data_IF_001242036077
#
_entry.id   IF_001242036077
#
_cell.length_a   1.000
_cell.length_b   1.000
_cell.length_c   1.000
_cell.angle_alpha   90.00
_cell.angle_beta   90.00
_cell.angle_gamma   90.00
#
_symmetry.space_group_name_H-M   'P 1'
#
loop_
_entity.id
_entity.type
_entity.pdbx_description
1 polymer ?
#
# COMPACT_ATOMS: atom_id res chain seq x y z
N UNK A 1 5.31 -1.15 -14.62
CA UNK A 1 6.18 -1.63 -14.08
C UNK A 1 6.29 -2.76 -15.20
N UNK A 2 8.16 -2.55 -16.18
CA UNK A 2 7.98 -3.19 -16.94
C UNK A 2 9.08 -4.49 -17.30
N UNK A 3 9.12 -5.61 -17.59
CA UNK A 3 9.73 -7.07 -17.69
C UNK A 3 9.15 -8.19 -17.20
N UNK A 4 9.99 -9.03 -17.05
CA UNK A 4 9.33 -10.70 -17.38
C UNK A 4 9.19 -10.64 -15.45
N UNK A 5 9.60 -10.22 -15.14
CA UNK A 5 9.29 -10.43 -13.53
C UNK A 5 9.28 -9.42 -12.76
N UNK A 6 8.55 -8.23 -13.17
CA UNK A 6 8.23 -6.79 -12.33
C UNK A 6 7.30 -6.75 -11.34
N UNK A 7 6.59 -7.93 -11.39
CA UNK A 7 5.80 -8.12 -10.13
C UNK A 7 6.20 -8.24 -8.98
N UNK A 8 6.90 -9.03 -9.17
CA UNK A 8 8.05 -10.16 -7.95
C UNK A 8 9.42 -8.95 -7.67
N UNK A 9 9.89 -8.79 -8.59
CA UNK A 9 11.11 -7.90 -7.83
C UNK A 9 10.39 -6.58 -7.41
N UNK A 10 9.11 -5.88 -7.54
CA UNK A 10 8.69 -5.23 -7.29
C UNK A 10 8.59 -5.36 -5.53
N UNK A 11 7.82 -6.34 -5.56
CA UNK A 11 7.93 -7.11 -4.17
C UNK A 11 8.78 -7.24 -3.14
N UNK A 12 9.79 -7.63 -4.00
CA UNK A 12 11.59 -8.07 -3.32
C UNK A 12 11.89 -6.62 -3.09
N UNK A 13 11.84 -5.68 -3.59
CA UNK A 13 12.32 -4.57 -3.97
C UNK A 13 11.49 -4.21 -2.15
N UNK A 14 10.53 -4.08 -2.19
CA UNK A 14 9.53 -3.86 -0.68
C UNK A 14 9.97 -4.78 0.59
N UNK A 15 10.07 -5.47 0.01
CA UNK A 15 10.53 -6.67 1.81
C UNK A 15 11.93 -5.35 1.67
N UNK A 16 13.14 -5.40 1.01
CA UNK A 16 14.18 -5.01 1.51
C UNK A 16 14.31 -3.45 2.06
N UNK A 17 13.20 -2.94 1.50
CA UNK A 17 12.84 -1.31 2.34
C UNK A 17 12.48 -1.90 3.80
N UNK A 18 11.42 -2.57 3.72
CA UNK A 18 10.92 -2.99 4.51
C UNK A 18 12.05 -3.53 5.88
N UNK A 19 13.04 -4.08 5.75
CA UNK A 19 13.78 -4.70 6.48
C UNK A 19 15.01 -3.24 6.30
N UNK A 20 15.04 -2.27 6.06
CA UNK A 20 16.35 -1.46 6.06
C UNK A 20 15.49 -0.55 7.39
N UNK A 21 14.08 -0.30 7.18
CA UNK A 21 13.58 0.58 8.06
C UNK A 21 12.93 0.81 9.10
N UNK A 22 13.19 1.33 10.17
CA UNK A 22 12.85 1.08 11.75
C UNK A 22 11.19 1.39 11.44
N UNK A 23 10.63 0.92 12.42
CA UNK A 23 9.20 1.03 13.09
C UNK A 23 8.56 2.43 12.92
N UNK A 24 8.01 3.06 12.40
CA UNK A 24 7.50 4.35 12.18
C UNK A 24 8.04 5.11 11.06
N UNK A 25 8.96 4.55 10.09
CA UNK A 25 9.84 4.94 9.02
C UNK A 25 8.62 4.93 7.79
N UNK A 26 8.85 5.90 7.00
CA UNK A 26 8.18 6.43 5.65
C UNK A 26 8.78 5.98 4.43
N UNK A 27 8.03 5.09 3.54
CA UNK A 27 8.21 4.66 2.45
C UNK A 27 7.85 5.52 1.25
N UNK A 28 7.95 6.11 0.29
CA UNK A 28 7.38 7.06 -0.73
C UNK A 28 7.20 6.41 -1.92
N UNK A 29 5.78 6.04 -2.51
CA UNK A 29 6.48 5.63 -3.83
C UNK A 29 5.20 6.64 -4.56
N UNK A 30 6.03 7.11 -5.59
CA UNK A 30 5.24 8.10 -6.50
C UNK A 30 5.32 6.94 -8.38
N UNK A 31 4.01 6.91 -8.70
CA UNK A 31 3.94 5.82 -10.20
C UNK A 31 2.68 6.31 -10.98
N UNK A 32 2.51 5.99 -11.73
CA UNK A 32 1.38 5.90 -12.57
C UNK A 32 -0.11 4.86 -12.55
N UNK A 33 0.94 4.16 -11.37
CA UNK A 33 0.11 2.70 -11.20
C UNK A 33 -1.02 3.05 -10.24
N UNK A 34 -2.68 2.82 -10.39
CA UNK A 34 -3.24 2.63 -9.74
C UNK A 34 -3.49 1.68 -8.40
N UNK A 35 -4.01 1.78 -7.52
CA UNK A 35 -3.78 1.10 -6.38
C UNK A 35 -4.11 -0.11 -6.54
N UNK A 36 -5.31 -0.65 -7.01
CA UNK A 36 -5.70 -1.96 -7.64
C UNK A 36 -4.34 -2.93 -7.55
N UNK A 37 -3.28 -2.39 -8.77
CA UNK A 37 -2.17 -3.25 -8.92
C UNK A 37 -1.28 -2.93 -8.23
N UNK A 38 -1.22 -2.01 -7.52
CA UNK A 38 0.61 -1.49 -6.34
C UNK A 38 0.01 -1.75 -4.81
N UNK A 39 -1.11 -1.72 -4.20
CA UNK A 39 -1.20 -1.77 -3.05
C UNK A 39 -1.09 -3.81 -2.35
N UNK A 40 -0.78 -4.78 -3.42
CA UNK A 40 -0.54 -6.12 -3.37
C UNK A 40 0.76 -6.10 -2.42
N UNK A 41 1.43 -5.48 -3.42
CA UNK A 41 2.81 -6.06 -3.31
C UNK A 41 3.55 -5.60 -2.08
N UNK A 42 2.18 -4.83 -1.42
CA UNK A 42 2.47 -4.30 0.02
C UNK A 42 2.19 -5.08 1.27
N UNK A 43 1.36 -6.42 0.78
CA UNK A 43 0.52 -6.64 1.72
C UNK A 43 1.31 -8.42 1.57
N UNK A 44 2.69 -8.52 1.88
CA UNK A 44 3.08 -9.35 2.52
C UNK A 44 3.76 -9.73 3.80
N UNK A 45 3.40 -11.33 4.21
CA UNK A 45 3.56 -11.81 5.57
C UNK A 45 4.58 -11.36 5.91
N UNK A 46 4.30 -10.46 7.44
CA UNK A 46 5.44 -9.67 8.38
C UNK A 46 5.94 -8.38 8.06
N UNK A 47 5.11 -7.98 6.27
CA UNK A 47 5.01 -6.40 6.43
C UNK A 47 4.09 -5.50 6.59
N UNK A 48 3.74 -5.28 7.83
CA UNK A 48 2.46 -3.93 8.25
C UNK A 48 2.85 -2.64 7.73
N UNK A 49 2.37 -2.27 6.55
CA UNK A 49 1.94 -1.09 5.86
C UNK A 49 0.63 -0.16 6.41
N UNK A 50 0.54 1.10 6.72
CA UNK A 50 -0.21 1.97 6.98
C UNK A 50 -0.31 2.77 5.57
N UNK A 51 -0.57 2.88 4.62
CA UNK A 51 -0.87 3.66 3.39
C UNK A 51 -1.56 4.31 3.57
N UNK A 52 -0.94 5.98 3.12
CA UNK A 52 -2.19 7.18 2.58
C UNK A 52 -1.69 7.05 1.22
N UNK A 53 -3.14 7.12 0.60
CA UNK A 53 -2.73 7.61 -1.01
C UNK A 53 -3.25 9.25 -1.14
N UNK A 54 -2.39 10.04 -2.19
CA UNK A 54 -2.86 11.03 -2.75
C UNK A 54 -2.29 10.73 -4.39
N UNK A 55 -3.38 11.54 -4.99
CA UNK A 55 -3.09 11.54 -6.14
C UNK A 55 -3.17 12.96 -6.85
N UNK A 56 -2.07 13.85 -7.71
CA UNK A 56 -1.42 14.83 -8.54
C UNK A 56 -1.67 15.09 -10.03
N UNK A 57 -2.04 15.03 -10.52
CA UNK A 57 -2.70 15.18 -11.94
C UNK A 57 -1.06 16.13 -12.36
N UNK A 58 -0.74 15.55 -13.72
CA UNK A 58 0.45 15.85 -14.16
C UNK A 58 0.92 17.29 -14.45
N UNK A 59 2.04 17.33 -14.41
CA UNK A 59 2.43 18.78 -14.49
C UNK A 59 2.07 19.58 -15.81
N UNK A 60 1.00 20.49 -16.21
CA UNK A 60 0.34 21.33 -17.20
C UNK A 60 -1.21 20.45 -17.58
N UNK A 61 -1.57 20.06 -16.73
CA UNK A 61 -2.45 19.56 -16.77
C UNK A 61 -3.47 20.98 -16.41
N UNK A 62 -4.90 20.76 -17.14
CA UNK A 62 -5.85 22.15 -17.51
C UNK A 62 -6.76 21.67 -17.04
N UNK A 63 -7.59 21.24 -15.45
CA UNK A 63 -8.84 21.11 -15.75
C UNK A 63 -9.85 21.69 -17.14
N UNK A 64 -10.38 21.48 -17.33
CA UNK A 64 -11.41 21.58 -18.62
C UNK A 64 -12.18 22.79 -17.45
N UNK A 65 -12.73 23.78 -17.61
CA UNK A 65 -13.74 24.34 -16.92
C UNK A 65 -13.84 25.07 -15.29
N UNK A 66 -12.70 25.14 -14.95
CA UNK A 66 -12.43 25.33 -13.55
C UNK A 66 -11.57 26.50 -13.18
N UNK A 67 -12.07 27.88 -12.92
CA UNK A 67 -11.25 28.88 -12.60
C UNK A 67 -11.10 28.65 -11.01
N UNK A 68 -9.77 28.71 -10.26
CA UNK A 68 -9.47 28.78 -8.81
C UNK A 68 -9.81 27.53 -8.22
N UNK A 69 -8.60 27.32 -7.38
CA UNK A 69 -8.41 26.55 -5.76
C UNK A 69 -8.18 25.20 -5.97
N UNK A 70 -7.60 24.58 -7.05
CA UNK A 70 -7.63 22.72 -7.10
C UNK A 70 -6.00 22.30 -6.20
N UNK A 71 -5.72 23.17 -5.78
CA UNK A 71 -4.33 23.17 -4.88
C UNK A 71 -4.43 22.24 -4.05
N UNK A 72 -6.02 22.67 -2.81
CA UNK A 72 -6.29 22.27 -1.63
C UNK A 72 -6.51 20.25 -2.05
N UNK A 73 -7.28 20.23 -2.75
CA UNK A 73 -7.69 18.70 -2.89
C UNK A 73 -6.52 17.77 -2.75
N UNK A 74 -5.64 18.03 -3.91
CA UNK A 74 -4.15 17.20 -4.48
C UNK A 74 -3.20 17.46 -2.43
N UNK A 75 -3.57 17.66 -1.61
CA UNK A 75 -2.90 17.89 -0.26
C UNK A 75 -3.36 17.10 0.87
N UNK A 76 -4.94 16.46 0.43
CA UNK A 76 -5.49 15.37 0.84
C UNK A 76 -5.62 14.17 1.00
N UNK A 77 -5.36 13.13 1.53
CA UNK A 77 -5.00 11.92 1.23
C UNK A 77 -6.22 11.66 1.02
N UNK A 78 -6.22 10.84 -0.35
CA UNK A 78 -7.53 10.39 -1.04
C UNK A 78 -8.18 8.32 -0.19
N UNK A 79 -9.56 8.52 -0.01
CA UNK A 79 -9.52 7.20 1.18
C UNK A 79 -9.72 6.01 -0.29
N UNK A 80 -9.29 5.32 1.15
CA UNK A 80 -8.78 3.87 0.12
C UNK A 80 -9.82 3.18 0.89
N UNK A 81 -10.65 1.90 -0.03
CA UNK A 81 -11.54 0.77 0.49
C UNK A 81 -10.56 -0.13 1.39
N UNK A 82 -10.88 -1.02 2.61
CA UNK A 82 -10.14 -2.06 3.43
C UNK A 82 -9.48 -3.20 2.46
N UNK A 83 -9.94 -2.97 1.02
CA UNK A 83 -9.12 -3.99 -0.12
C UNK A 83 -7.88 -3.09 -0.73
N UNK A 84 -7.93 -1.53 -0.61
CA UNK A 84 -6.68 -0.69 -0.92
C UNK A 84 -7.27 -0.20 -2.18
N UNK A 85 -8.62 -0.29 -2.53
CA UNK A 85 -8.90 0.79 -4.06
C UNK A 85 -9.97 1.70 -3.66
N UNK A 86 -9.84 2.28 -4.97
CA UNK A 86 -10.35 3.37 -4.83
C UNK A 86 -11.59 3.33 -4.67
N UNK A 87 -13.06 3.97 -4.21
CA UNK A 87 -13.99 3.94 -3.61
C UNK A 87 -14.79 3.88 -4.73
N UNK A 88 -16.05 3.64 -4.63
CA UNK A 88 -17.18 3.21 -5.96
C UNK A 88 -17.41 4.78 -6.24
N UNK A 89 -17.25 5.16 -7.73
CA UNK A 89 -17.43 6.08 -7.93
C UNK A 89 -16.92 7.40 -8.26
N UNK A 90 -15.56 7.04 -7.54
CA UNK A 90 -14.50 7.78 -7.86
C UNK A 90 -14.03 8.46 -9.02
N UNK A 91 -13.68 9.50 -9.49
CA UNK A 91 -13.56 10.25 -10.69
C UNK A 91 -12.15 10.33 -10.40
N UNK A 92 -11.25 10.38 -11.77
CA UNK A 92 -9.91 10.91 -11.86
C UNK A 92 -10.64 12.46 -12.74
N UNK A 93 -9.47 13.21 -11.89
CA UNK A 93 -9.69 14.45 -12.72
C UNK A 93 -8.37 14.27 -14.44
N UNK A 94 -7.14 13.95 -13.98
CA UNK A 94 -6.53 13.60 -15.29
C UNK A 94 -6.25 11.93 -14.98
N UNK A 95 -6.47 11.15 -16.30
CA UNK A 95 -6.28 9.57 -16.64
C UNK A 95 -4.84 9.48 -16.09
N UNK A 96 -4.12 9.98 -16.66
CA UNK A 96 -2.79 10.05 -16.87
C UNK A 96 -2.11 10.75 -15.10
N UNK A 97 -2.99 10.81 -14.07
CA UNK A 97 -2.74 11.39 -13.02
C UNK A 97 -1.29 10.42 -12.64
N UNK A 98 -0.62 11.22 -11.20
CA UNK A 98 0.75 10.39 -10.33
C UNK A 98 -0.22 9.91 -9.26
N UNK A 99 0.29 8.57 -8.77
CA UNK A 99 -0.38 8.30 -7.63
C UNK A 99 1.00 8.61 -6.62
N UNK A 100 0.16 8.99 -5.64
CA UNK A 100 1.75 8.98 -4.17
C UNK A 100 1.20 8.05 -2.95
N UNK A 101 1.61 7.05 -3.36
CA UNK A 101 1.54 6.45 -1.89
C UNK A 101 2.41 6.15 -0.64
N UNK A 102 2.18 6.84 0.40
CA UNK A 102 2.91 7.12 1.67
C UNK A 102 2.61 6.24 2.21
N UNK A 103 3.70 5.27 2.72
CA UNK A 103 3.65 3.77 3.22
C UNK A 103 4.78 3.94 4.77
N UNK A 104 3.61 4.26 5.71
CA UNK A 104 4.31 4.23 7.20
C UNK A 104 4.36 2.74 7.60
N UNK A 105 5.81 2.00 7.87
CA UNK A 105 5.88 0.94 8.50
C UNK A 105 5.11 0.99 9.49
N UNK A 106 4.78 -0.18 10.27
CA UNK A 106 3.75 -0.25 11.27
C UNK A 106 5.00 -1.07 12.23
N UNK A 107 4.88 -1.32 13.50
CA UNK A 107 5.36 -2.21 14.19
C UNK A 107 4.94 -3.57 13.90
N UNK A 108 6.08 -4.28 13.87
CA UNK A 108 5.72 -5.76 14.32
C UNK A 108 4.78 -5.93 15.01
N UNK A 109 3.44 -6.61 15.19
CA UNK A 109 2.43 -7.12 15.90
C UNK A 109 3.17 -8.41 16.37
N UNK A 110 4.18 -8.92 17.47
CA UNK A 110 4.66 -10.07 18.06
C UNK A 110 3.62 -10.68 17.70
N UNK A 111 4.07 -11.69 16.73
CA UNK A 111 2.86 -12.96 16.55
C UNK A 111 3.03 -13.34 17.52
N UNK A 112 1.36 -13.79 18.72
CA UNK A 112 1.77 -14.64 19.65
C UNK A 112 2.62 -16.09 19.72
N UNK A 113 3.36 -16.22 20.26
CA UNK A 113 4.07 -17.59 19.83
C UNK A 113 2.33 -18.35 19.89
N UNK A 114 3.01 -19.60 18.40
CA UNK A 114 1.92 -21.07 18.94
C UNK A 114 2.21 -20.94 20.15
N UNK A 115 1.64 -21.41 20.90
CA UNK A 115 1.79 -22.30 22.01
C UNK A 115 1.16 -23.58 22.04
N UNK A 116 1.78 -24.47 21.56
CA UNK A 116 1.38 -25.76 21.94
C UNK A 116 0.30 -26.35 21.66
N UNK A 117 0.32 -27.08 20.85
CA UNK A 117 -0.12 -28.25 19.97
C UNK A 117 0.81 -29.51 20.41
N UNK A 118 0.75 -29.74 21.61
CA UNK A 118 1.19 -31.28 22.39
C UNK A 118 0.03 -32.56 22.01
N UNK A 119 0.61 -32.73 21.37
CA UNK A 119 -0.58 -33.77 21.05
C UNK A 119 0.12 -35.41 21.38
N UNK A 120 0.65 -35.89 22.36
CA UNK A 120 0.91 -37.02 23.18
C UNK A 120 0.37 -37.43 24.82
N UNK A 121 -0.58 -37.86 24.68
CA UNK A 121 -0.68 -39.08 25.76
C UNK A 121 -1.85 -40.18 25.31
N UNK A 122 -1.66 -41.61 25.70
CA UNK A 122 -1.93 -42.31 24.58
C UNK A 122 -3.03 -43.10 26.31
N UNK A 123 -4.34 -42.85 26.31
CA UNK A 123 -5.30 -43.41 27.66
C UNK A 123 -5.64 -45.27 27.68
N UNK A 124 -4.41 -45.67 28.58
CA UNK A 124 -4.33 -47.04 28.64
C UNK A 124 -5.81 -47.42 29.59
N UNK A 125 -5.97 -48.48 29.02
CA UNK A 125 -7.48 -48.92 29.55
C UNK A 125 -7.48 -49.41 31.13
N UNK A 126 -8.93 -48.64 31.54
CA UNK A 126 -9.63 -49.32 32.11
C UNK A 126 -11.27 -49.30 32.51
#
# INVERSE_FOLDING_TARGET
MCGTNAPISASLMIEEVSRLLKPGGIYMLITYGDPIVRIPHFHQEGCSWKIKLYIIPRPGFQRPGCSSSSSKLYLEPVPLTERGMLPPGFVLEDPDSHYIYVCKKMHATPALPAAIMDPTTPDIVQ
#
